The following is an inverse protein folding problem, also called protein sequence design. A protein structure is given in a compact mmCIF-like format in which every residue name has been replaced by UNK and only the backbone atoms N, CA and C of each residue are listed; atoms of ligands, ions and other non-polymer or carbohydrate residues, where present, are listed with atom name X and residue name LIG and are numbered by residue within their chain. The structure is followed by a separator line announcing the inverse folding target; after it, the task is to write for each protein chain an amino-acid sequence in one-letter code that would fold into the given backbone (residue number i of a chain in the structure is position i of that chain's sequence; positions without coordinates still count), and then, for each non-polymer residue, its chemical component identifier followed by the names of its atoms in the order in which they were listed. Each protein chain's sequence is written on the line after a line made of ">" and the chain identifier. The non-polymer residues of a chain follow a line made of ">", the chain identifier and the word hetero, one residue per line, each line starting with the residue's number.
data_IF_432382242641
#
_entry.id   IF_432382242641
#
_cell.length_a   1.000
_cell.length_b   1.000
_cell.length_c   1.000
_cell.angle_alpha   90.00
_cell.angle_beta   90.00
_cell.angle_gamma   90.00
#
_symmetry.space_group_name_H-M   'P 1'
#
loop_
_entity.id
_entity.type
_entity.pdbx_description
1 polymer ?
#
# COMPACT_ATOMS: atom_id res chain seq x y z
N UNK A 1 -4.33 20.91 2.69
CA UNK A 1 -3.19 20.08 1.92
C UNK A 1 -4.25 18.65 1.47
N UNK A 2 -4.53 18.21 0.13
CA UNK A 2 -5.25 18.02 -0.07
C UNK A 2 -4.63 16.42 -1.09
N UNK A 3 -4.93 15.06 -0.99
CA UNK A 3 -4.37 14.50 -1.70
C UNK A 3 -5.66 13.39 -1.84
N UNK A 4 -5.13 12.10 -2.66
CA UNK A 4 -6.42 11.41 -3.25
C UNK A 4 -6.61 10.12 -1.97
N UNK A 5 -8.34 9.79 -2.11
CA UNK A 5 -9.08 9.37 -1.23
C UNK A 5 -8.14 7.50 -0.90
N UNK A 6 -7.97 7.02 -2.21
CA UNK A 6 -7.43 5.69 -2.08
C UNK A 6 -5.96 5.71 -1.62
N UNK A 7 -5.24 6.91 -1.04
CA UNK A 7 -3.84 6.88 -0.25
C UNK A 7 -4.29 6.83 1.20
N UNK A 8 -5.46 7.26 1.40
CA UNK A 8 -6.31 7.18 2.63
C UNK A 8 -6.66 5.54 3.17
N UNK A 9 -7.23 5.23 1.76
CA UNK A 9 -7.51 3.72 2.46
C UNK A 9 -6.66 2.73 1.71
N UNK A 10 -5.65 2.81 1.26
CA UNK A 10 -4.28 2.65 1.36
C UNK A 10 -3.32 2.53 2.39
N UNK A 11 -3.43 3.65 3.07
CA UNK A 11 -2.91 3.62 4.84
C UNK A 11 -3.55 2.61 5.56
N UNK A 12 -5.02 2.40 5.47
CA UNK A 12 -5.96 1.89 6.12
C UNK A 12 -5.84 0.21 6.18
N UNK A 13 -5.68 -0.03 4.83
CA UNK A 13 -5.27 -1.55 4.15
C UNK A 13 -4.39 -2.06 4.79
N UNK A 14 -3.40 -0.97 4.78
CA UNK A 14 -1.99 -1.39 5.38
C UNK A 14 -1.69 -2.11 6.65
N UNK A 15 -2.53 -1.06 7.79
CA UNK A 15 -2.87 -1.26 8.90
C UNK A 15 -3.63 -2.49 9.28
N UNK A 16 -4.42 -3.05 8.64
CA UNK A 16 -5.01 -3.98 9.06
C UNK A 16 -4.82 -5.62 8.45
N UNK A 17 -3.57 -5.19 7.93
CA UNK A 17 -2.59 -6.19 7.02
C UNK A 17 -2.15 -7.04 5.73
N UNK A 18 -2.84 -5.89 5.67
CA UNK A 18 -3.08 -5.78 3.48
C UNK A 18 -4.37 -6.33 3.01
N UNK A 19 -3.92 -6.43 1.89
CA UNK A 19 -5.22 -6.26 1.01
C UNK A 19 -6.12 -7.91 1.27
N UNK A 20 -5.46 -9.12 1.44
CA UNK A 20 -6.17 -9.97 1.89
C UNK A 20 -7.05 -10.44 3.04
N UNK A 21 -6.69 -9.02 3.82
CA UNK A 21 -7.64 -8.46 5.05
C UNK A 21 -8.26 -7.67 5.26
N UNK A 22 -8.29 -7.23 4.44
CA UNK A 22 -9.12 -5.60 4.16
C UNK A 22 -10.71 -5.75 3.71
N UNK A 23 -11.17 -7.29 2.97
CA UNK A 23 -12.41 -6.50 2.28
C UNK A 23 -13.58 -6.05 3.11
N UNK A 24 -13.62 -6.28 4.34
CA UNK A 24 -15.04 -5.78 5.29
C UNK A 24 -14.30 -3.82 5.35
N UNK A 25 -13.34 -3.82 5.44
CA UNK A 25 -12.76 -2.17 5.36
C UNK A 25 -13.10 -1.38 3.99
N UNK A 26 -12.77 -2.23 2.92
CA UNK A 26 -13.19 -1.55 1.50
C UNK A 26 -14.29 -1.83 1.33
N UNK A 27 -15.19 -2.56 1.37
CA UNK A 27 -16.60 -2.62 1.39
C UNK A 27 -17.21 -1.46 1.82
N UNK A 28 -16.54 -1.22 3.52
CA UNK A 28 -17.51 0.06 4.23
C UNK A 28 -17.16 1.17 3.39
N UNK A 29 -15.85 1.29 2.80
CA UNK A 29 -15.90 2.86 1.45
C UNK A 29 -16.53 2.99 0.69
N UNK A 30 -16.89 1.88 -0.06
CA UNK A 30 -17.45 1.68 -1.06
C UNK A 30 -19.03 2.19 -0.55
N UNK A 31 -19.57 1.56 0.18
CA UNK A 31 -20.99 1.98 0.63
C UNK A 31 -21.30 3.04 0.94
N UNK A 32 -19.79 3.95 1.21
CA UNK A 32 -19.77 5.46 1.76
C UNK A 32 -20.33 6.40 0.75
N UNK A 33 -20.06 5.86 -0.49
CA UNK A 33 -20.06 6.21 -2.35
C UNK A 33 -19.55 7.59 -2.65
N UNK A 34 -18.12 7.31 -1.31
CA UNK A 34 -16.70 8.38 -1.46
C UNK A 34 -15.84 7.70 -2.71
N UNK A 35 -15.97 6.29 -3.16
CA UNK A 35 -15.31 5.94 -4.07
C UNK A 35 -15.64 5.21 -5.15
N UNK A 36 -15.29 4.71 -6.17
CA UNK A 36 -16.01 3.50 -7.22
C UNK A 36 -15.33 2.31 -6.55
N UNK A 37 -16.25 0.70 -7.11
CA UNK A 37 -15.54 0.06 -7.20
C UNK A 37 -14.16 -0.25 -8.16
N UNK A 38 -14.42 0.58 -9.12
CA UNK A 38 -13.42 0.23 -10.47
C UNK A 38 -12.55 0.85 -9.72
N UNK A 39 -12.00 2.53 -9.08
CA UNK A 39 -11.04 3.33 -8.44
C UNK A 39 -10.38 2.18 -7.74
N UNK A 40 -10.90 1.58 -6.69
CA UNK A 40 -10.58 0.89 -5.71
C UNK A 40 -9.92 -0.59 -6.30
N UNK A 41 -11.02 -0.73 -7.27
CA UNK A 41 -9.82 -2.63 -8.51
C UNK A 41 -8.59 -2.19 -8.86
N UNK A 42 -8.99 -0.59 -9.37
CA UNK A 42 -7.38 -0.49 -10.61
C UNK A 42 -6.24 0.63 -9.52
N UNK A 43 -6.82 1.43 -8.58
CA UNK A 43 -6.12 2.59 -7.98
C UNK A 43 -5.37 1.90 -6.84
N UNK A 44 -6.59 0.93 -5.88
CA UNK A 44 -5.59 0.25 -4.72
C UNK A 44 -4.32 -0.34 -4.80
N UNK A 45 -4.05 -1.28 -5.65
CA UNK A 45 -2.72 -1.83 -5.49
C UNK A 45 -1.80 -1.31 -6.07
N UNK A 46 -1.77 0.22 -6.69
CA UNK A 46 -0.73 1.36 -7.43
C UNK A 46 -0.62 1.93 -5.72
N UNK A 47 -1.28 2.02 -5.06
CA UNK A 47 -1.52 3.12 -3.98
C UNK A 47 -0.82 2.41 -2.83
N UNK A 48 -0.99 1.22 -2.40
CA UNK A 48 -0.70 0.33 -1.84
C UNK A 48 0.81 0.41 -1.90
N UNK A 49 1.60 -0.06 -2.94
CA UNK A 49 3.13 0.10 -3.17
C UNK A 49 3.81 1.37 -3.00
N UNK A 50 3.00 2.67 -3.53
CA UNK A 50 3.28 3.87 -3.21
C UNK A 50 3.41 4.35 -1.01
N UNK A 51 2.41 3.80 -0.72
CA UNK A 51 2.63 3.80 0.21
C UNK A 51 3.37 2.88 1.45
N UNK A 52 3.56 1.79 1.06
CA UNK A 52 5.16 1.21 1.12
C UNK A 52 6.21 1.53 0.81
N UNK A 53 6.72 2.35 -0.08
CA UNK A 53 7.68 2.87 -0.44
C UNK A 53 7.57 4.10 0.41
N UNK A 54 6.33 5.00 1.10
CA UNK A 54 6.68 5.91 2.09
C UNK A 54 7.30 5.42 3.20
N UNK A 55 6.68 4.39 3.59
CA UNK A 55 7.36 3.79 4.88
C UNK A 55 8.61 3.48 4.58
N UNK A 56 9.07 2.91 3.62
CA UNK A 56 10.77 2.64 3.57
C UNK A 56 11.37 3.66 3.72
N UNK A 57 10.96 5.34 2.92
CA UNK A 57 11.94 5.87 3.22
C UNK A 57 11.54 6.75 4.30
N UNK A 58 9.96 6.93 5.22
CA UNK A 58 10.12 7.29 6.46
C UNK A 58 11.08 6.29 7.53
N UNK A 59 11.39 5.28 7.68
CA UNK A 59 11.96 4.58 8.56
C UNK A 59 13.53 4.73 8.14
N UNK A 60 14.18 4.57 7.23
CA UNK A 60 15.33 4.72 6.16
C UNK A 60 15.55 6.48 6.70
N UNK A 61 15.04 7.19 6.32
CA UNK A 61 15.34 8.81 7.14
C UNK A 61 15.31 8.61 9.26
N UNK A 62 14.81 7.78 9.23
CA UNK A 62 15.06 7.97 10.79
C UNK A 62 16.08 7.63 11.57
N UNK A 63 16.52 5.70 11.03
CA UNK A 63 17.65 4.98 10.97
C UNK A 63 19.20 5.85 10.54
N UNK A 64 18.86 7.03 9.67
CA UNK A 64 20.16 7.44 8.85
C UNK A 64 20.52 8.78 10.03
N UNK A 65 18.88 9.18 10.34
CA UNK A 65 19.12 10.33 11.70
C UNK A 65 19.29 10.39 12.92
N UNK A 66 19.38 8.93 13.46
CA UNK A 66 18.92 8.16 15.00
C UNK A 66 17.71 8.93 15.56
N UNK A 67 16.42 8.87 14.40
CA UNK A 67 15.23 9.71 15.07
C UNK A 67 14.35 8.62 15.84
N UNK A 68 14.20 8.55 17.32
CA UNK A 68 13.30 7.84 17.83
C UNK A 68 11.87 8.23 18.62
N UNK A 69 11.38 9.61 18.11
CA UNK A 69 10.07 10.16 18.13
C UNK A 69 8.90 9.03 17.75
N UNK A 70 8.31 8.78 19.04
CA UNK A 70 7.44 8.21 19.36
C UNK A 70 7.49 6.81 19.30
N UNK A 71 8.72 6.05 19.47
CA UNK A 71 9.35 5.01 19.27
C UNK A 71 10.25 4.74 20.51
N UNK A 72 10.07 3.49 21.38
CA UNK A 72 11.36 3.16 22.67
C UNK A 72 12.61 2.61 21.57
N UNK A 73 13.02 2.59 20.86
CA UNK A 73 14.43 1.97 20.28
C UNK A 73 14.69 2.31 18.82
N UNK A 74 15.81 1.79 18.33
CA UNK A 74 15.66 2.16 16.63
C UNK A 74 15.48 0.56 16.60
N UNK A 75 15.34 -0.50 17.13
CA UNK A 75 14.27 -1.80 16.44
C UNK A 75 13.30 -1.62 15.72
N UNK A 76 12.31 -0.98 16.60
CA UNK A 76 11.43 -0.10 16.17
C UNK A 76 11.29 0.60 14.71
N UNK A 77 12.16 1.06 14.29
CA UNK A 77 12.57 1.87 12.89
C UNK A 77 12.88 0.55 12.14
N UNK A 78 13.67 0.05 12.60
CA UNK A 78 14.06 -1.25 11.67
C UNK A 78 12.96 -2.17 11.25
N UNK A 79 12.57 -2.71 12.31
CA UNK A 79 11.67 -3.16 12.10
C UNK A 79 9.94 -3.08 11.02
N UNK A 80 9.72 -1.57 11.08
CA UNK A 80 9.59 -0.73 10.33
C UNK A 80 9.72 -0.81 8.62
N UNK A 81 10.84 -0.53 8.56
CA UNK A 81 11.95 -0.62 7.23
C UNK A 81 11.40 -2.55 6.81
N UNK A 82 12.01 -3.23 7.20
CA UNK A 82 11.64 -4.74 7.12
C UNK A 82 10.83 -5.05 6.52
N UNK A 83 9.23 -4.88 7.39
CA UNK A 83 7.95 -4.45 7.01
C UNK A 83 7.61 -4.28 5.63
N UNK A 84 8.15 -2.52 5.24
CA UNK A 84 7.95 -2.05 4.36
C UNK A 84 8.65 -2.83 2.79
N UNK A 85 10.02 -3.43 3.43
CA UNK A 85 10.53 -4.16 2.15
C UNK A 85 10.27 -5.75 1.98
N UNK A 86 9.45 -6.66 2.80
CA UNK A 86 8.84 -7.41 2.79
C UNK A 86 7.49 -6.91 1.76
N UNK A 87 6.97 -6.24 2.20
CA UNK A 87 5.23 -6.05 1.33
C UNK A 87 5.38 -5.44 0.17
N UNK A 88 6.67 -4.29 -0.40
CA UNK A 88 7.11 -4.21 -1.32
C UNK A 88 7.79 -5.66 -2.28
N UNK A 89 8.30 -5.83 -1.62
CA UNK A 89 8.80 -7.35 -2.88
C UNK A 89 7.93 -8.67 -2.96
N UNK A 90 6.55 -8.63 -1.73
CA UNK A 90 4.99 -9.30 -2.36
C UNK A 90 4.27 -8.70 -3.34
N UNK A 91 4.36 -6.94 -3.50
CA UNK A 91 3.56 -6.30 -4.47
C UNK A 91 4.18 -6.12 -5.68
N UNK A 92 5.27 -6.61 -5.99
CA UNK A 92 6.57 -6.79 -7.09
C UNK A 92 6.57 -7.70 -6.94
N UNK A 93 6.04 -8.74 -6.91
CA UNK A 93 6.19 -10.23 -7.20
C UNK A 93 4.88 -10.96 -8.11
N UNK A 94 3.50 -10.14 -8.06
CA UNK A 94 2.55 -10.06 -8.71
C UNK A 94 2.96 -9.81 -10.29
N UNK A 95 2.88 -10.28 -10.74
CA UNK A 95 2.84 -10.10 -12.37
C UNK A 95 1.04 -9.47 -12.82
N UNK A 96 1.51 -8.34 -13.94
CA UNK A 96 0.25 -8.21 -14.47
C UNK A 96 -0.52 -9.38 -14.77
N UNK A 97 -1.45 -9.80 -14.84
CA UNK A 97 -3.12 -10.47 -15.73
C UNK A 97 -3.31 -9.72 -16.16
N UNK A 98 -2.79 -9.93 -18.09
CA UNK A 98 -2.97 -8.92 -18.57
C UNK A 98 -2.54 -9.38 -19.89
N UNK A 99 -1.77 -10.03 -20.36
CA UNK A 99 -1.55 -9.91 -21.85
C UNK A 99 -2.52 -10.99 -22.68
N UNK A 100 -3.55 -9.37 -23.21
CA UNK A 100 -5.00 -9.87 -24.14
C UNK A 100 -3.64 -10.39 -25.85
N UNK A 101 -3.53 -11.36 -25.73
CA UNK A 101 -2.81 -11.97 -27.39
C UNK A 101 -4.37 -11.27 -27.76
N UNK A 102 -4.07 -10.28 -28.99
CA UNK A 102 -4.73 -9.73 -29.88
C UNK A 102 -4.89 -10.72 -30.88
N UNK A 103 -6.60 -11.52 -31.17
CA UNK A 103 -7.04 -12.46 -32.73
C UNK A 103 -6.55 -11.24 -33.36
N UNK A 104 -6.37 -12.05 -34.31
CA UNK A 104 -5.40 -11.61 -35.96
C UNK A 104 -6.80 -12.53 -36.20
N UNK A 105 -8.17 -11.63 -37.11
CA UNK A 105 -8.92 -12.22 -37.94
C UNK A 105 -8.10 -11.94 -39.26
N UNK A 106 -8.34 -12.96 -40.49
CA UNK A 106 -7.67 -12.85 -41.85
C UNK A 106 -9.11 -13.89 -42.10
#
# INVERSE_FOLDING_TARGET
>A
MNGPLLYDLASAVMYVGGIDQADHLVEAYLESKMMTRAEVKYGLPTMLRFRWAVQADYFAHRLFTDDLTGVTSASDNEMGLENARRWLGRLGAEKPSGMHTGHKTA
#
